data_IF_564566280747
#
_entry.id   IF_564566280747
#
_cell.length_a   1.000
_cell.length_b   1.000
_cell.length_c   1.000
_cell.angle_alpha   90.00
_cell.angle_beta   90.00
_cell.angle_gamma   90.00
#
_symmetry.space_group_name_H-M   'P 1'
#
loop_
_entity.id
_entity.type
_entity.pdbx_description
1 polymer ?
#
# COMPACT_ATOMS: atom_id res chain seq x y z
N UNK A 1 0.33 -5.73 -20.24
CA UNK A 1 1.43 -5.29 -19.99
C UNK A 1 1.52 -5.57 -18.07
N UNK A 2 2.53 -5.69 -17.46
CA UNK A 2 2.20 -5.25 -16.00
C UNK A 2 1.70 -4.41 -15.09
N UNK A 3 1.57 -3.34 -15.89
CA UNK A 3 0.74 -2.25 -15.09
C UNK A 3 -0.82 -2.10 -15.54
N UNK A 4 -1.50 -3.26 -16.38
CA UNK A 4 -2.91 -3.21 -16.77
C UNK A 4 -3.39 -4.03 -15.18
N UNK A 5 -2.96 -4.25 -14.43
CA UNK A 5 -3.84 -4.62 -12.87
C UNK A 5 -3.81 -3.32 -12.40
N UNK A 6 -3.26 -2.74 -11.92
CA UNK A 6 -3.33 -1.50 -12.15
C UNK A 6 -4.68 -0.60 -12.68
N UNK A 7 -4.82 -0.62 -14.22
CA UNK A 7 -5.23 0.10 -14.63
C UNK A 7 -6.96 -0.85 -14.60
N UNK A 8 -7.26 -1.94 -14.21
CA UNK A 8 -8.15 -2.82 -13.60
C UNK A 8 -8.26 -2.22 -12.75
N UNK A 9 -7.73 -2.23 -11.49
CA UNK A 9 -7.98 -2.02 -10.22
C UNK A 9 -8.77 -0.86 -9.87
N UNK A 10 -7.89 0.33 -10.69
CA UNK A 10 -8.83 1.84 -11.12
C UNK A 10 -10.27 1.59 -11.63
N UNK A 11 -10.03 0.55 -13.01
CA UNK A 11 -11.69 0.61 -13.51
C UNK A 11 -12.73 -0.14 -12.44
N UNK A 12 -12.36 -1.18 -11.79
CA UNK A 12 -13.13 -2.27 -10.63
C UNK A 12 -13.40 -1.51 -9.47
N UNK A 13 -12.63 -0.35 -9.17
CA UNK A 13 -12.48 0.42 -7.52
C UNK A 13 -12.09 -0.88 -7.09
N UNK A 14 -11.08 -1.74 -7.17
CA UNK A 14 -10.41 -2.88 -6.49
C UNK A 14 -9.61 -2.59 -5.49
N UNK A 15 -9.77 -3.27 -4.16
CA UNK A 15 -9.11 -2.86 -3.12
C UNK A 15 -7.52 -3.44 -3.52
N UNK A 16 -6.51 -2.62 -2.89
CA UNK A 16 -5.36 -3.12 -3.47
C UNK A 16 -4.52 -3.08 -1.63
N UNK A 17 -3.27 -4.30 -2.23
CA UNK A 17 -2.13 -4.13 -0.98
C UNK A 17 -1.17 -3.84 -1.20
N UNK A 18 -0.49 -2.63 -0.88
CA UNK A 18 1.26 -2.45 -0.98
C UNK A 18 1.89 -2.19 -0.25
N UNK A 19 2.76 -3.16 -0.90
CA UNK A 19 4.26 -3.17 0.26
C UNK A 19 4.94 -1.70 0.80
N UNK A 20 5.19 -1.23 1.52
CA UNK A 20 6.04 0.00 1.24
C UNK A 20 7.45 -0.37 1.50
N UNK A 21 8.66 0.00 1.23
CA UNK A 21 9.87 -0.15 1.41
C UNK A 21 10.24 -0.01 3.25
N UNK A 22 9.63 0.96 3.67
CA UNK A 22 9.56 1.01 5.56
C UNK A 22 8.88 -0.27 6.13
N UNK A 23 9.15 -1.39 5.43
CA UNK A 23 7.96 -2.66 6.54
C UNK A 23 6.27 -2.26 6.71
N UNK A 24 6.26 -0.93 6.25
CA UNK A 24 4.62 -1.24 6.71
C UNK A 24 4.02 -1.24 5.16
N UNK A 25 2.63 -1.60 5.39
CA UNK A 25 1.55 -1.98 4.11
C UNK A 25 0.25 -0.87 4.30
N UNK A 26 0.44 -0.54 2.81
CA UNK A 26 -1.00 -0.01 2.41
C UNK A 26 -2.18 -0.42 2.17
N UNK A 27 -3.07 -0.54 2.70
CA UNK A 27 -4.51 -1.22 2.19
C UNK A 27 -5.53 -0.50 1.55
N UNK A 28 -6.07 -0.20 0.13
CA UNK A 28 -6.99 0.79 0.23
C UNK A 28 -6.95 0.59 -1.67
N UNK A 29 -7.76 2.12 -2.17
CA UNK A 29 -8.15 1.77 -3.13
C UNK A 29 -7.62 2.58 -3.94
N UNK A 30 -6.83 2.56 -5.46
CA UNK A 30 -5.74 3.26 -6.26
C UNK A 30 -6.93 4.05 -7.21
N UNK A 31 -6.82 5.61 -6.95
CA UNK A 31 -7.53 6.53 -8.05
C UNK A 31 -7.10 6.90 -9.35
N UNK A 32 -5.87 6.61 -9.34
CA UNK A 32 -5.26 7.37 -10.24
C UNK A 32 -3.89 6.53 -10.37
N UNK A 33 -3.18 6.22 -11.33
CA UNK A 33 -1.14 5.95 -11.26
C UNK A 33 -1.19 6.62 -12.64
N UNK A 34 0.26 6.45 -12.64
CA UNK A 34 0.94 7.27 -13.61
C UNK A 34 2.58 6.08 -13.40
N UNK A 35 3.31 6.44 -14.99
CA UNK A 35 4.17 5.62 -15.60
C UNK A 35 5.43 5.10 -14.49
N UNK A 36 5.18 5.75 -13.58
CA UNK A 36 6.56 6.09 -12.35
C UNK A 36 5.61 5.29 -11.04
N UNK A 37 4.32 4.44 -11.47
CA UNK A 37 4.16 4.01 -10.39
C UNK A 37 3.38 4.84 -9.03
N UNK A 38 3.52 6.06 -9.56
CA UNK A 38 3.46 6.94 -8.69
C UNK A 38 1.71 7.03 -8.61
N UNK A 39 1.11 6.94 -7.11
CA UNK A 39 -0.47 6.48 -7.20
C UNK A 39 -1.33 7.35 -5.83
N UNK A 40 -2.73 7.95 -6.55
CA UNK A 40 -3.62 8.80 -5.81
C UNK A 40 -4.26 7.43 -5.02
N UNK A 41 -4.46 7.72 -3.64
CA UNK A 41 -5.09 6.58 -2.92
C UNK A 41 -6.09 7.25 -2.50
N UNK A 42 -7.49 6.16 -2.46
CA UNK A 42 -8.35 6.47 -0.76
C UNK A 42 -8.36 5.42 -0.18
N UNK A 43 -9.16 5.78 0.91
CA UNK A 43 -9.82 4.61 1.91
C UNK A 43 -8.67 4.13 2.64
N UNK A 44 -7.59 4.73 2.94
CA UNK A 44 -6.54 3.99 2.99
C UNK A 44 -6.17 3.87 4.62
N UNK A 45 -5.70 2.29 4.49
CA UNK A 45 -5.66 1.62 5.94
C UNK A 45 -4.29 1.63 6.02
N UNK A 46 -3.20 2.38 6.87
CA UNK A 46 -2.13 1.65 7.16
C UNK A 46 -2.05 0.73 7.86
N UNK A 47 -0.81 -0.68 7.79
CA UNK A 47 -0.61 -1.57 8.66
C UNK A 47 1.02 -1.71 9.22
N UNK A 48 1.09 -2.09 10.45
CA UNK A 48 2.64 -2.06 10.81
C UNK A 48 2.73 -3.31 11.65
N UNK A 49 4.06 -4.10 12.18
CA UNK A 49 4.03 -4.68 13.25
C UNK A 49 5.15 -3.98 14.02
N UNK A 50 4.43 -3.48 15.36
CA UNK A 50 5.44 -3.33 16.44
C UNK A 50 6.01 -3.90 17.00
N UNK A 51 7.36 -3.97 16.79
CA UNK A 51 8.27 -4.99 17.43
C UNK A 51 8.63 -4.57 18.92
N UNK A 52 7.68 -5.00 19.87
CA UNK A 52 7.58 -4.74 21.24
C UNK A 52 9.28 -4.21 21.27
N UNK A 53 10.29 -3.47 21.79
CA UNK A 53 11.84 -3.37 22.56
C UNK A 53 11.26 -4.06 23.48
N UNK A 54 12.25 -5.42 23.58
CA UNK A 54 12.27 -5.89 24.90
C UNK A 54 13.31 -5.08 25.83
N UNK A 55 12.77 -4.22 26.57
CA UNK A 55 13.49 -3.82 27.81
C UNK A 55 14.12 -5.09 28.95
N UNK A 56 15.31 -4.98 28.31
CA UNK A 56 16.49 -5.75 29.39
C UNK A 56 17.39 -4.40 29.89
N UNK A 57 17.12 -4.08 30.71
CA UNK A 57 17.71 -2.74 30.97
C UNK A 57 17.68 -1.95 32.28
N UNK A 58 16.96 -2.68 33.33
CA UNK A 58 17.38 -2.32 34.39
C UNK A 58 17.40 -3.30 35.55
#
# INVERSE_FOLDING_TARGET
GPLSVLTQSVKNNTQVLINCRNNKKLLGRVKAFDRHCNMVLENVKEMWTEIPRTGKGK
#
